data_IF_035452786506
#
_entry.id   IF_035452786506
#
_cell.length_a   1.000
_cell.length_b   1.000
_cell.length_c   1.000
_cell.angle_alpha   90.00
_cell.angle_beta   90.00
_cell.angle_gamma   90.00
#
_symmetry.space_group_name_H-M   'P 1'
#
loop_
_entity.id
_entity.type
_entity.pdbx_description
1 polymer ?
#
# COMPACT_ATOMS: atom_id res chain seq x y z
N UNK A 1 42.51 -66.38 -33.04
CA UNK A 1 41.92 -66.67 -31.53
C UNK A 1 42.06 -64.97 -31.40
N UNK A 2 41.56 -63.60 -32.01
CA UNK A 2 41.48 -62.35 -31.40
C UNK A 2 40.11 -61.86 -30.66
N UNK A 3 40.55 -60.93 -29.57
CA UNK A 3 39.61 -60.68 -29.07
C UNK A 3 39.46 -59.06 -29.17
N UNK A 4 38.38 -59.13 -29.33
CA UNK A 4 37.73 -57.67 -29.68
C UNK A 4 36.98 -56.91 -28.54
N UNK A 5 38.04 -55.78 -27.96
CA UNK A 5 37.48 -55.00 -26.57
C UNK A 5 36.57 -53.86 -27.46
N UNK A 6 34.92 -53.82 -26.99
CA UNK A 6 34.18 -53.10 -26.57
C UNK A 6 34.22 -51.70 -25.44
N UNK A 7 34.90 -50.71 -26.19
CA UNK A 7 34.84 -49.54 -25.56
C UNK A 7 33.31 -48.86 -25.41
N UNK A 8 32.84 -48.45 -24.10
CA UNK A 8 31.92 -48.19 -24.14
C UNK A 8 31.90 -46.53 -23.67
N UNK A 9 31.25 -46.15 -24.62
CA UNK A 9 31.24 -44.56 -24.31
C UNK A 9 30.13 -43.59 -23.96
N UNK A 10 30.27 -43.32 -22.31
CA UNK A 10 29.03 -42.81 -21.88
C UNK A 10 29.15 -41.07 -22.25
N UNK A 11 28.20 -40.77 -23.05
CA UNK A 11 28.04 -39.65 -23.56
C UNK A 11 26.81 -38.83 -21.86
N UNK A 12 27.62 -37.94 -21.26
CA UNK A 12 26.94 -37.29 -20.45
C UNK A 12 26.51 -36.25 -21.17
N UNK A 13 24.85 -35.94 -21.17
CA UNK A 13 24.42 -35.17 -21.45
C UNK A 13 24.02 -34.11 -20.80
N UNK A 14 24.53 -32.88 -20.71
CA UNK A 14 24.82 -31.92 -19.49
C UNK A 14 23.38 -31.40 -20.02
N UNK A 15 22.55 -31.36 -19.29
CA UNK A 15 21.14 -30.39 -19.06
C UNK A 15 21.64 -29.31 -18.83
N UNK A 16 22.09 -28.19 -19.48
CA UNK A 16 21.86 -26.73 -18.91
C UNK A 16 20.58 -26.14 -19.03
N UNK A 17 20.21 -26.25 -17.74
CA UNK A 17 19.15 -25.42 -17.94
C UNK A 17 19.18 -23.89 -17.40
N UNK A 18 18.94 -23.18 -19.13
CA UNK A 18 19.15 -21.89 -18.98
C UNK A 18 18.25 -20.98 -18.81
N UNK A 19 18.47 -20.57 -17.32
CA UNK A 19 17.49 -19.44 -16.90
C UNK A 19 17.45 -18.53 -18.09
N UNK A 20 16.12 -18.88 -18.60
CA UNK A 20 15.61 -17.72 -19.44
C UNK A 20 15.45 -16.43 -18.81
N UNK A 21 16.56 -15.24 -18.97
CA UNK A 21 16.31 -14.01 -18.68
C UNK A 21 15.11 -13.70 -19.60
N UNK A 22 14.02 -13.20 -18.66
CA UNK A 22 13.26 -12.28 -19.65
C UNK A 22 14.04 -11.09 -19.42
N UNK A 23 13.39 -10.46 -20.85
CA UNK A 23 14.31 -8.95 -21.29
C UNK A 23 13.12 -7.99 -20.54
N UNK A 24 13.60 -7.82 -19.54
CA UNK A 24 12.77 -6.24 -18.72
C UNK A 24 13.13 -5.14 -19.07
N UNK A 25 14.14 -4.91 -20.10
CA UNK A 25 13.88 -3.84 -21.16
C UNK A 25 13.01 -3.07 -21.36
N UNK A 26 12.10 -3.72 -22.25
CA UNK A 26 10.61 -3.86 -22.79
C UNK A 26 9.43 -3.62 -22.48
N UNK A 27 9.50 -4.02 -20.75
CA UNK A 27 8.13 -3.98 -19.95
C UNK A 27 7.42 -3.13 -19.84
N UNK A 28 6.65 -2.30 -19.76
CA UNK A 28 5.77 -1.46 -18.88
C UNK A 28 5.92 -1.61 -17.41
N UNK A 29 5.92 -0.35 -16.64
CA UNK A 29 6.02 0.01 -15.56
C UNK A 29 4.63 -0.32 -14.65
N UNK A 30 4.30 -1.21 -13.99
CA UNK A 30 2.78 -1.36 -13.07
C UNK A 30 2.94 -0.18 -12.34
N UNK A 31 2.07 0.20 -12.34
CA UNK A 31 1.22 1.70 -11.46
C UNK A 31 0.00 1.08 -10.62
N UNK A 32 0.69 1.14 -9.38
CA UNK A 32 -0.30 0.64 -8.27
C UNK A 32 -0.80 1.89 -7.44
N UNK A 33 -1.81 1.56 -6.78
CA UNK A 33 -2.53 3.00 -5.92
C UNK A 33 -3.12 2.61 -4.64
N UNK A 34 -2.67 2.90 -3.92
CA UNK A 34 -3.24 2.77 -2.39
C UNK A 34 -4.13 3.40 -2.04
N UNK A 35 -5.48 2.44 -1.56
CA UNK A 35 -6.93 2.84 -1.74
C UNK A 35 -7.52 2.79 0.26
N UNK A 36 -7.81 3.61 0.53
CA UNK A 36 -8.09 3.79 1.84
C UNK A 36 -10.12 3.65 1.79
N UNK A 37 -10.28 2.46 2.74
CA UNK A 37 -11.71 2.44 2.39
C UNK A 37 -12.68 3.06 3.29
N UNK A 38 -12.54 4.26 3.88
CA UNK A 38 -13.17 4.56 4.95
C UNK A 38 -14.40 5.36 4.55
N UNK A 39 -14.52 5.72 3.12
CA UNK A 39 -15.65 6.53 2.84
C UNK A 39 -16.85 5.91 2.28
N UNK A 40 -17.39 5.15 3.10
CA UNK A 40 -18.84 4.45 2.71
C UNK A 40 -19.76 4.34 4.30
N UNK A 41 -20.71 4.28 3.86
CA UNK A 41 -22.13 3.99 5.21
C UNK A 41 -21.87 2.74 5.28
N UNK A 42 -22.53 2.21 6.74
CA UNK A 42 -23.10 1.23 7.13
C UNK A 42 -21.97 0.11 7.42
N UNK A 43 -20.93 0.78 7.89
CA UNK A 43 -19.93 -0.10 8.78
C UNK A 43 -20.22 0.24 9.96
N UNK A 44 -20.30 -1.04 10.68
CA UNK A 44 -21.24 -1.18 12.11
C UNK A 44 -20.69 -0.73 13.30
N UNK A 45 -18.78 -0.81 12.72
CA UNK A 45 -18.03 -0.34 13.68
C UNK A 45 -17.62 1.26 13.82
N UNK A 46 -17.69 1.89 12.71
CA UNK A 46 -17.90 3.67 12.74
C UNK A 46 -19.29 3.79 13.41
N UNK A 47 -20.59 3.10 12.92
CA UNK A 47 -21.52 3.42 13.59
C UNK A 47 -21.53 3.47 15.32
N UNK A 48 -21.13 2.31 15.49
CA UNK A 48 -20.94 2.36 16.80
C UNK A 48 -20.84 3.50 17.33
N UNK A 49 -19.51 3.64 17.03
CA UNK A 49 -18.07 4.91 17.63
C UNK A 49 -18.60 5.89 17.52
N UNK A 50 -19.48 6.37 16.52
CA UNK A 50 -19.61 7.70 15.56
C UNK A 50 -21.25 8.10 15.16
N UNK A 51 -22.10 7.15 15.30
CA UNK A 51 -23.27 7.38 15.21
C UNK A 51 -23.93 6.66 13.53
N UNK A 52 -24.91 6.48 13.23
CA UNK A 52 -25.61 6.12 12.22
C UNK A 52 -25.00 7.00 10.67
N UNK A 53 -24.64 6.57 9.77
CA UNK A 53 -24.51 6.77 8.26
C UNK A 53 -22.95 7.22 8.28
N UNK A 54 -22.61 7.56 9.80
CA UNK A 54 -20.80 8.65 9.84
C UNK A 54 -20.17 7.51 8.56
N UNK A 55 -19.10 8.63 8.16
CA UNK A 55 -18.15 8.35 7.11
C UNK A 55 -17.29 9.20 7.28
N UNK A 56 -15.98 8.89 7.50
CA UNK A 56 -14.66 9.70 7.17
C UNK A 56 -15.11 11.23 6.23
N UNK A 57 -15.84 11.37 5.39
CA UNK A 57 -15.99 12.47 4.96
C UNK A 57 -16.66 13.53 5.80
N UNK A 58 -17.10 13.21 6.88
CA UNK A 58 -17.94 14.42 8.02
C UNK A 58 -15.99 14.92 8.63
N UNK A 59 -15.23 14.49 8.50
CA UNK A 59 -13.97 15.02 8.28
C UNK A 59 -13.43 16.01 7.67
N UNK A 60 -13.46 15.98 6.48
CA UNK A 60 -13.52 16.47 5.17
C UNK A 60 -13.96 17.53 5.28
N UNK A 61 -15.46 17.62 5.27
CA UNK A 61 -16.18 18.26 5.55
C UNK A 61 -16.15 19.84 6.42
N UNK A 62 -16.20 19.43 7.61
CA UNK A 62 -15.48 19.67 8.45
C UNK A 62 -14.26 20.67 8.65
N UNK A 63 -13.00 20.33 8.15
CA UNK A 63 -11.64 20.47 7.78
C UNK A 63 -12.08 22.05 7.65
N UNK A 64 -11.68 22.74 8.57
CA UNK A 64 -10.45 24.35 7.96
C UNK A 64 -9.29 25.22 7.75
N UNK A 65 -8.98 26.02 7.29
CA UNK A 65 -7.51 26.48 7.46
C UNK A 65 -7.19 26.76 8.80
N UNK A 66 -6.00 25.91 9.43
CA UNK A 66 -5.13 26.44 10.37
C UNK A 66 -4.07 27.14 10.48
N UNK A 67 -3.66 27.86 9.56
CA UNK A 67 -2.65 28.51 9.25
C UNK A 67 -2.90 29.56 8.03
N UNK A 68 -2.09 30.88 7.82
CA UNK A 68 -1.96 31.12 6.83
C UNK A 68 -1.62 30.56 5.69
N UNK A 69 -2.51 30.87 4.19
CA UNK A 69 -2.05 29.58 3.31
C UNK A 69 -2.63 28.37 3.01
N UNK A 70 -3.36 27.88 4.22
CA UNK A 70 -3.59 26.76 4.09
C UNK A 70 -4.81 26.71 3.36
N UNK A 71 -4.74 25.64 3.10
CA UNK A 71 -6.35 25.16 1.84
C UNK A 71 -7.18 24.08 2.39
N UNK A 72 -8.28 24.67 3.20
CA UNK A 72 -9.05 23.67 4.10
C UNK A 72 -10.70 24.52 3.57
N UNK A 73 -11.48 23.51 3.39
CA UNK A 73 -11.42 22.43 3.26
C UNK A 73 -11.29 21.88 1.52
N UNK A 74 -10.60 20.67 1.64
CA UNK A 74 -10.87 20.24 0.47
C UNK A 74 -12.15 19.29 -0.44
N UNK A 75 -12.68 19.57 -1.48
CA UNK A 75 -13.62 19.37 -1.94
C UNK A 75 -13.92 18.34 -3.29
N UNK A 76 -14.02 17.38 -2.92
CA UNK A 76 -14.14 16.17 -3.88
C UNK A 76 -15.18 17.19 -5.30
N UNK A 77 -14.20 16.55 -6.61
CA UNK A 77 -15.03 16.86 -7.63
C UNK A 77 -16.80 16.56 -7.89
N UNK A 78 -16.34 15.34 -7.57
CA UNK A 78 -17.50 13.92 -7.69
C UNK A 78 -18.46 13.66 -6.56
N UNK A 79 -18.55 14.82 -5.71
CA UNK A 79 -18.98 14.77 -4.59
C UNK A 79 -18.66 13.98 -3.30
N UNK A 80 -19.07 13.72 -2.31
CA UNK A 80 -19.14 12.73 -1.22
C UNK A 80 -19.50 11.86 -1.35
N UNK A 81 -19.05 10.72 -2.44
CA UNK A 81 -19.49 9.14 -2.88
C UNK A 81 -19.89 8.17 -1.20
N UNK A 82 -20.87 7.63 -1.26
CA UNK A 82 -20.08 6.23 -1.03
C UNK A 82 -19.82 5.12 -1.70
N UNK A 83 -18.68 4.52 -0.90
CA UNK A 83 -18.19 3.99 -1.73
C UNK A 83 -18.33 2.46 -1.78
N UNK A 84 -19.34 2.44 -0.88
CA UNK A 84 -19.82 0.80 -1.05
C UNK A 84 -21.39 0.85 -2.43
N UNK A 85 -21.45 1.81 -2.92
CA UNK A 85 -22.25 1.87 -3.88
C UNK A 85 -21.31 1.37 -5.51
N UNK A 86 -21.24 0.34 -6.01
CA UNK A 86 -21.12 -0.09 -6.98
C UNK A 86 -20.96 0.65 -8.38
N UNK A 87 -21.82 1.72 -8.29
CA UNK A 87 -21.75 2.66 -9.14
C UNK A 87 -20.81 3.77 -8.98
N UNK A 88 -20.54 4.42 -7.90
CA UNK A 88 -19.55 5.39 -7.70
C UNK A 88 -18.16 4.19 -7.93
N UNK A 89 -18.22 3.34 -7.65
CA UNK A 89 -16.70 2.48 -7.68
C UNK A 89 -16.63 2.48 -9.26
N UNK A 90 -17.76 1.90 -10.19
CA UNK A 90 -17.30 1.89 -11.14
C UNK A 90 -16.84 3.19 -11.59
N UNK A 91 -17.13 4.37 -11.71
CA UNK A 91 -16.65 5.83 -12.29
C UNK A 91 -15.03 6.02 -11.36
N UNK A 92 -14.40 5.62 -10.29
CA UNK A 92 -13.51 5.00 -9.90
C UNK A 92 -12.47 5.00 -10.73
N UNK A 93 -12.94 3.47 -10.74
CA UNK A 93 -12.45 2.34 -11.78
C UNK A 93 -12.32 2.83 -13.32
N UNK A 94 -12.91 3.80 -13.77
CA UNK A 94 -12.92 4.22 -15.06
C UNK A 94 -11.80 5.03 -15.19
N UNK A 95 -11.60 6.15 -13.80
CA UNK A 95 -10.85 7.33 -14.36
C UNK A 95 -9.70 6.40 -13.71
N UNK A 96 -9.43 5.95 -12.69
CA UNK A 96 -7.59 5.06 -12.38
C UNK A 96 -7.10 4.51 -14.20
N UNK A 97 -8.04 3.64 -14.16
CA UNK A 97 -7.79 2.65 -15.81
C UNK A 97 -7.50 3.45 -16.73
N UNK A 98 -8.16 4.86 -16.84
CA UNK A 98 -7.98 5.54 -18.38
C UNK A 98 -7.14 6.24 -18.05
N UNK A 99 -6.29 6.57 -17.20
CA UNK A 99 -5.44 7.35 -16.27
C UNK A 99 -3.89 6.47 -16.44
N UNK A 100 -3.84 5.16 -16.43
CA UNK A 100 -2.76 4.38 -16.81
C UNK A 100 -2.52 3.91 -15.17
N UNK A 101 -3.45 3.75 -14.02
CA UNK A 101 -3.21 2.95 -13.20
C UNK A 101 -3.71 1.19 -13.36
N UNK A 102 -2.79 0.48 -12.68
CA UNK A 102 -2.78 -0.91 -13.02
C UNK A 102 -3.41 -1.57 -12.16
N UNK A 103 -3.40 -1.21 -11.07
CA UNK A 103 -4.33 -1.50 -9.20
C UNK A 103 -4.52 -0.71 -8.50
N UNK A 104 -5.49 -1.05 -7.50
CA UNK A 104 -5.63 -0.89 -5.86
C UNK A 104 -4.99 -1.64 -5.74
N UNK A 105 -4.47 -1.12 -4.36
CA UNK A 105 -3.74 -1.66 -3.26
C UNK A 105 -5.14 -1.23 -2.05
N UNK A 106 -5.61 -2.21 -1.56
CA UNK A 106 -6.48 -1.81 -0.55
C UNK A 106 -5.79 -1.80 0.70
N UNK A 107 -6.36 -0.94 1.92
CA UNK A 107 -6.13 -0.97 3.11
C UNK A 107 -6.96 -1.80 3.94
N UNK A 108 -6.74 -2.83 4.00
CA UNK A 108 -7.65 -4.27 4.45
C UNK A 108 -7.07 -4.47 5.78
N UNK A 109 -8.35 -4.83 6.63
CA UNK A 109 -8.40 -4.33 7.99
C UNK A 109 -9.24 -5.60 8.42
N UNK A 110 -8.33 -6.28 9.06
CA UNK A 110 -9.03 -7.69 9.56
C UNK A 110 -8.62 -7.88 10.43
N UNK A 111 -9.48 -8.12 12.22
CA UNK A 111 -9.44 -8.03 13.80
C UNK A 111 -9.47 -9.70 14.16
N UNK A 112 -9.39 -10.03 15.49
CA UNK A 112 -9.72 -10.82 16.57
C UNK A 112 -11.47 -11.42 16.09
N UNK A 113 -12.21 -10.11 16.00
CA UNK A 113 -13.71 -10.29 16.33
C UNK A 113 -14.27 -10.21 14.59
N UNK A 114 -13.32 -9.81 13.78
CA UNK A 114 -14.23 -9.84 12.37
C UNK A 114 -13.11 -8.88 11.36
N UNK A 115 -13.90 -8.74 10.47
CA UNK A 115 -13.74 -7.38 9.65
C UNK A 115 -14.13 -5.86 9.89
N UNK A 116 -13.17 -4.81 9.02
CA UNK A 116 -13.63 -3.40 9.28
C UNK A 116 -13.50 -2.72 7.93
N UNK A 117 -14.15 -1.64 7.93
CA UNK A 117 -13.97 -1.10 6.58
C UNK A 117 -14.06 -1.84 4.70
N UNK A 118 -14.07 -3.06 4.93
CA UNK A 118 -13.97 -3.94 4.11
C UNK A 118 -15.80 -3.81 2.83
N UNK A 119 -16.37 -3.23 3.30
CA UNK A 119 -17.80 -3.10 2.42
C UNK A 119 -17.52 -2.10 1.14
N UNK A 120 -16.18 -1.24 0.84
CA UNK A 120 -15.79 -0.73 -0.21
C UNK A 120 -15.46 -1.54 -0.92
N UNK A 121 -14.25 -2.73 -0.50
CA UNK A 121 -14.09 -3.72 -1.29
C UNK A 121 -15.40 -4.57 -1.69
N UNK A 122 -16.24 -5.11 -0.41
CA UNK A 122 -16.75 -6.28 -1.24
C UNK A 122 -17.89 -6.37 -1.79
N UNK A 123 -18.47 -4.74 -1.33
CA UNK A 123 -20.09 -4.39 -2.23
C UNK A 123 -19.61 -3.79 -3.45
N UNK A 124 -18.48 -2.33 -3.17
CA UNK A 124 -18.54 -1.30 -4.12
C UNK A 124 -17.85 -1.81 -5.01
N UNK A 125 -16.65 -2.41 -5.46
CA UNK A 125 -15.32 -2.93 -6.29
C UNK A 125 -15.58 -4.02 -6.68
N UNK A 126 -15.63 -4.52 -6.02
CA UNK A 126 -15.84 -6.35 -6.51
C UNK A 126 -17.32 -6.60 -7.22
N UNK A 127 -18.06 -5.91 -7.01
CA UNK A 127 -19.40 -5.96 -7.37
C UNK A 127 -19.87 -4.92 -8.51
N UNK A 128 -18.39 -3.58 -9.03
CA UNK A 128 -18.79 -2.95 -10.32
C UNK A 128 -18.58 -3.89 -11.02
N UNK A 129 -19.69 -3.22 -11.84
CA UNK A 129 -19.68 -3.90 -13.40
C UNK A 129 -18.56 -4.02 -14.46
N UNK A 130 -17.58 -3.11 -14.04
CA UNK A 130 -15.78 -2.87 -14.48
C UNK A 130 -14.80 -3.14 -14.00
N UNK A 131 -15.18 -3.67 -12.50
CA UNK A 131 -13.97 -4.24 -11.65
C UNK A 131 -12.76 -4.70 -12.46
N UNK A 132 -13.27 -5.49 -13.28
CA UNK A 132 -12.23 -6.22 -14.17
C UNK A 132 -11.23 -5.54 -15.35
N UNK A 133 -11.39 -4.41 -15.13
CA UNK A 133 -10.59 -2.90 -15.62
C UNK A 133 -8.93 -3.09 -14.77
N UNK A 134 -9.40 -3.06 -13.58
CA UNK A 134 -8.30 -2.96 -12.89
C UNK A 134 -8.02 -4.18 -11.87
N UNK A 135 -6.58 -4.71 -11.55
CA UNK A 135 -6.34 -5.58 -10.72
C UNK A 135 -6.29 -5.02 -9.40
N UNK A 136 -6.44 -5.77 -8.41
CA UNK A 136 -6.69 -5.36 -6.49
C UNK A 136 -5.48 -6.07 -6.22
N UNK A 137 -5.15 -5.73 -5.05
CA UNK A 137 -4.68 -6.61 -3.90
C UNK A 137 -4.58 -5.91 -2.60
N UNK A 138 -4.19 -6.45 -1.46
CA UNK A 138 -4.70 -6.56 0.03
C UNK A 138 -3.24 -5.60 0.56
N UNK A 139 -3.27 -4.68 1.56
CA UNK A 139 -2.35 -4.29 2.28
C UNK A 139 -2.97 -4.59 3.56
N UNK A 140 -2.68 -5.94 4.10
CA UNK A 140 -2.83 -5.57 5.90
C UNK A 140 -2.64 -4.63 6.34
N UNK A 141 -3.57 -3.58 7.12
CA UNK A 141 -3.65 -2.64 7.78
C UNK A 141 -3.38 -3.17 9.39
N UNK A 142 -2.79 -4.28 9.40
CA UNK A 142 -2.54 -4.13 11.20
C UNK A 142 -2.03 -4.05 12.09
N UNK A 143 -2.58 -2.85 12.17
CA UNK A 143 -2.05 -1.54 13.48
C UNK A 143 -3.59 -1.36 14.11
N UNK A 144 -3.38 -1.42 15.55
CA UNK A 144 -4.61 -0.95 16.11
C UNK A 144 -5.06 0.17 16.25
N UNK A 145 -6.39 0.27 15.95
CA UNK A 145 -6.98 1.32 15.61
C UNK A 145 -7.66 2.15 16.99
N UNK A 146 -7.37 3.36 16.63
CA UNK A 146 -7.20 4.21 17.99
C UNK A 146 -8.05 5.24 17.51
N UNK A 147 -9.14 5.53 18.41
CA UNK A 147 -10.02 6.92 18.51
C UNK A 147 -9.03 8.45 17.94
N UNK A 148 -8.84 8.83 16.54
CA UNK A 148 -8.28 10.06 16.36
C UNK A 148 -8.82 10.51 15.15
N UNK A 149 -10.34 10.58 15.20
CA UNK A 149 -11.30 11.20 13.95
C UNK A 149 -12.86 11.32 14.36
N UNK A 150 -12.28 12.91 15.20
CA UNK A 150 -11.26 14.10 15.18
C UNK A 150 -10.56 14.04 16.90
N UNK A 151 -8.77 13.86 16.72
CA UNK A 151 -8.04 13.69 17.58
C UNK A 151 -8.32 15.03 18.41
N UNK A 152 -8.29 15.12 19.85
CA UNK A 152 -8.25 16.15 20.82
C UNK A 152 -7.11 16.02 21.08
N UNK A 153 -5.89 17.46 21.04
CA UNK A 153 -4.64 17.13 21.24
C UNK A 153 -4.70 17.01 23.27
N UNK A 154 -3.68 16.57 24.10
CA UNK A 154 -3.73 15.91 25.44
C UNK A 154 -4.77 15.59 25.71
N UNK A 155 -5.19 14.40 25.14
CA UNK A 155 -6.35 13.21 25.65
C UNK A 155 -5.83 11.64 24.74
N UNK A 156 -5.81 11.25 25.77
CA UNK A 156 -5.49 9.72 25.54
C UNK A 156 -5.82 9.11 24.18
N UNK A 157 -5.49 8.69 23.70
CA UNK A 157 -5.97 7.83 22.13
C UNK A 157 -6.57 6.12 22.68
N UNK A 158 -8.08 6.80 22.85
CA UNK A 158 -8.69 4.97 23.22
C UNK A 158 -8.45 3.96 21.89
N UNK A 159 -7.79 2.67 22.37
CA UNK A 159 -7.81 1.99 21.45
C UNK A 159 -9.08 1.56 21.31
N UNK A 160 -9.72 1.44 20.05
CA UNK A 160 -11.14 0.75 19.53
C UNK A 160 -10.73 -0.67 19.27
N UNK A 161 -10.60 -1.37 18.24
CA UNK A 161 -9.92 -2.36 17.84
C UNK A 161 -8.32 -2.71 17.92
N UNK A 162 -7.54 -3.79 18.58
CA UNK A 162 -6.31 -4.23 19.27
C UNK A 162 -5.92 -4.94 17.52
N UNK A 163 -5.07 -4.93 17.40
CA UNK A 163 -3.93 -5.16 16.19
C UNK A 163 -4.18 -7.13 16.31
N UNK A 164 -4.30 -7.28 17.63
CA UNK A 164 -3.64 -8.72 17.85
C UNK A 164 -4.77 -9.20 17.24
N UNK A 165 -4.14 -10.79 16.62
CA UNK A 165 -5.26 -11.73 16.55
C UNK A 165 -4.19 -13.20 16.77
N UNK A 166 -5.29 -13.97 17.14
CA UNK A 166 -4.80 -15.81 17.74
C UNK A 166 -4.54 -16.10 16.64
N UNK A 167 -3.64 -17.21 17.05
CA UNK A 167 -2.88 -18.24 15.39
C UNK A 167 -4.28 -18.72 14.91
N UNK A 168 -5.46 -19.37 15.81
CA UNK A 168 -6.43 -19.43 15.55
C UNK A 168 -7.76 -19.00 14.32
N UNK A 169 -7.66 -17.45 14.79
CA UNK A 169 -8.43 -16.20 13.90
C UNK A 169 -7.39 -16.45 12.75
N UNK A 170 -5.73 -16.17 12.74
CA UNK A 170 -4.82 -16.12 11.39
C UNK A 170 -5.23 -17.32 10.62
N UNK A 171 -5.12 -18.54 10.85
CA UNK A 171 -5.71 -19.48 10.09
C UNK A 171 -7.15 -19.76 9.25
N UNK A 172 -8.30 -18.67 10.12
CA UNK A 172 -9.60 -18.33 9.36
C UNK A 172 -9.05 -16.99 8.25
N UNK A 173 -8.49 -16.15 8.99
CA UNK A 173 -8.17 -15.13 8.01
C UNK A 173 -7.16 -15.64 6.69
N UNK A 174 -6.49 -16.47 6.42
CA UNK A 174 -5.58 -17.32 5.30
C UNK A 174 -6.82 -18.25 4.87
N UNK A 175 -7.59 -18.66 5.19
CA UNK A 175 -8.77 -19.56 4.51
C UNK A 175 -9.81 -18.67 3.98
N UNK A 176 -10.32 -17.22 4.61
CA UNK A 176 -10.61 -16.14 3.91
C UNK A 176 -10.07 -15.28 2.75
N UNK A 177 -8.61 -14.99 3.08
CA UNK A 177 -7.93 -14.49 1.94
C UNK A 177 -7.75 -15.18 0.25
N UNK A 178 -7.47 -16.72 0.62
CA UNK A 178 -7.13 -17.00 -0.61
C UNK A 178 -8.81 -17.87 -1.27
N UNK A 179 -9.43 -17.92 -0.36
CA UNK A 179 -11.40 -17.95 -0.98
C UNK A 179 -11.48 -16.97 -1.88
N UNK A 180 -11.68 -15.94 -0.70
CA UNK A 180 -12.60 -14.76 -1.04
C UNK A 180 -11.70 -13.59 -2.03
N UNK A 181 -10.28 -12.99 -1.83
CA UNK A 181 -9.45 -12.69 -2.40
C UNK A 181 -8.68 -13.15 -3.45
N UNK A 182 -7.81 -13.75 -3.51
CA UNK A 182 -6.58 -14.34 -3.77
C UNK A 182 -7.06 -15.05 -5.28
N UNK A 183 -7.82 -15.73 -5.14
CA UNK A 183 -8.21 -16.63 -6.77
C UNK A 183 -8.88 -15.80 -7.34
N UNK A 184 -9.28 -14.50 -6.99
CA UNK A 184 -10.63 -13.79 -8.20
C UNK A 184 -9.35 -13.19 -9.14
N UNK A 185 -10.28 -13.46 -10.34
CA UNK A 185 -9.30 -13.48 -12.18
C UNK A 185 -8.80 -12.02 -11.73
N UNK A 186 -8.96 -10.74 -11.30
CA UNK A 186 -8.35 -9.80 -11.22
C UNK A 186 -7.27 -9.44 -9.73
N UNK A 187 -7.40 -10.39 -8.96
CA UNK A 187 -6.08 -10.29 -7.93
C UNK A 187 -4.91 -10.17 -8.84
N UNK A 188 -4.15 -9.05 -7.79
CA UNK A 188 -2.79 -8.94 -8.63
C UNK A 188 -1.72 -9.59 -8.37
N UNK A 189 -1.29 -10.44 -9.48
CA UNK A 189 -0.26 -11.52 -9.27
C UNK A 189 1.04 -11.00 -9.53
N UNK A 190 1.78 -11.34 -8.98
CA UNK A 190 3.24 -10.80 -9.58
C UNK A 190 4.31 -12.53 -9.06
N UNK A 191 4.41 -12.70 -10.63
CA UNK A 191 5.02 -14.31 -11.09
C UNK A 191 3.92 -15.36 -10.88
N UNK A 192 2.58 -14.86 -10.21
CA UNK A 192 1.27 -15.83 -10.41
C UNK A 192 1.74 -16.61 -8.63
N UNK A 193 2.15 -15.37 -7.97
CA UNK A 193 2.00 -15.33 -6.36
C UNK A 193 1.10 -14.15 -6.09
N UNK A 194 0.07 -14.51 -5.36
CA UNK A 194 -0.88 -13.17 -5.04
C UNK A 194 -0.08 -12.15 -4.44
N UNK A 195 -0.11 -10.82 -4.80
CA UNK A 195 0.92 -10.07 -4.09
C UNK A 195 -0.03 -9.56 -2.61
N UNK A 196 0.87 -9.51 -1.50
CA UNK A 196 0.08 -9.32 -0.18
C UNK A 196 0.91 -8.23 0.55
N UNK A 197 0.38 -7.16 1.14
CA UNK A 197 1.36 -6.46 2.27
C UNK A 197 1.28 -6.67 3.23
N UNK A 198 2.11 -6.66 4.48
CA UNK A 198 2.45 -5.65 5.72
C UNK A 198 2.65 -4.82 6.24
N UNK A 199 1.23 -3.67 6.44
CA UNK A 199 2.03 -2.36 7.09
C UNK A 199 2.23 -2.51 8.57
N UNK A 200 2.26 -3.12 9.56
CA UNK A 200 3.23 -3.49 10.48
C UNK A 200 3.59 -5.19 10.83
N UNK A 201 4.46 -4.68 10.49
CA UNK A 201 6.01 -5.90 10.90
C UNK A 201 5.85 -5.90 12.43
N UNK A 202 6.13 -5.29 12.90
CA UNK A 202 6.02 -4.94 14.41
C UNK A 202 4.52 -6.34 14.83
N UNK A 203 3.93 -5.95 14.68
CA UNK A 203 2.63 -6.26 15.43
C UNK A 203 2.39 -7.29 14.65
N UNK A 204 2.83 -7.81 13.66
CA UNK A 204 2.62 -8.93 13.00
C UNK A 204 3.86 -9.60 13.50
N UNK A 205 4.69 -9.60 13.88
CA UNK A 205 5.51 -10.60 14.64
C UNK A 205 5.03 -10.73 16.51
N UNK A 206 4.58 -9.76 16.93
CA UNK A 206 4.00 -9.90 18.08
C UNK A 206 3.13 -10.66 17.98
N UNK A 207 2.25 -11.13 16.93
CA UNK A 207 0.89 -11.64 16.85
C UNK A 207 1.17 -13.43 17.12
N UNK A 208 2.52 -13.50 16.74
CA UNK A 208 3.53 -15.16 16.93
C UNK A 208 4.44 -15.19 18.04
N UNK A 209 4.87 -14.10 18.60
CA UNK A 209 5.67 -13.61 19.48
C UNK A 209 7.35 -14.23 19.45
N UNK A 210 7.52 -14.95 18.05
CA UNK A 210 9.46 -14.97 17.34
C UNK A 210 9.35 -15.12 16.14
N UNK A 211 10.38 -14.93 15.02
CA UNK A 211 10.66 -14.53 13.62
C UNK A 211 10.23 -15.51 13.43
N UNK A 212 10.27 -17.17 14.13
CA UNK A 212 10.17 -18.53 13.21
C UNK A 212 8.86 -18.88 13.27
N UNK A 213 8.18 -18.72 14.20
CA UNK A 213 7.04 -18.84 14.49
C UNK A 213 5.85 -17.94 13.41
N UNK A 214 6.37 -16.56 12.75
CA UNK A 214 5.73 -15.56 12.27
C UNK A 214 5.73 -16.31 10.55
N UNK A 215 7.25 -16.41 10.57
CA UNK A 215 7.69 -17.41 9.18
C UNK A 215 6.99 -18.23 8.76
N UNK A 216 6.45 -19.11 10.02
CA UNK A 216 5.63 -20.75 9.72
C UNK A 216 4.42 -20.16 9.61
N UNK A 217 3.58 -19.06 9.79
CA UNK A 217 2.16 -18.91 9.70
C UNK A 217 2.54 -17.93 8.07
N UNK A 218 3.43 -17.05 7.99
CA UNK A 218 3.31 -16.55 6.49
C UNK A 218 3.50 -18.03 5.42
N UNK A 219 4.46 -18.93 5.75
CA UNK A 219 4.43 -19.92 5.16
C UNK A 219 2.65 -20.96 5.44
N UNK A 220 2.36 -20.85 6.03
CA UNK A 220 1.24 -21.60 5.98
C UNK A 220 0.08 -21.12 5.08
N UNK A 221 0.19 -19.88 4.84
CA UNK A 221 -0.94 -18.72 3.85
C UNK A 221 -0.27 -18.99 2.35
N UNK A 222 1.39 -19.06 2.53
CA UNK A 222 1.68 -19.96 0.93
C UNK A 222 1.22 -20.99 0.53
N UNK A 223 1.36 -21.51 1.56
CA UNK A 223 0.84 -23.36 1.69
C UNK A 223 -0.83 -23.42 1.14
N UNK A 224 -1.64 -22.57 1.36
CA UNK A 224 -3.10 -22.39 1.53
C UNK A 224 -3.63 -21.54 0.00
N UNK A 225 -2.50 -20.81 -0.62
CA UNK A 225 -2.55 -20.06 -1.80
C UNK A 225 -2.17 -21.20 -3.06
N UNK A 226 -1.24 -22.08 -2.87
CA UNK A 226 -0.49 -22.97 -3.32
C UNK A 226 -1.61 -24.12 -3.80
N UNK A 227 -2.14 -24.70 -3.03
CA UNK A 227 -3.50 -25.96 -2.77
C UNK A 227 -4.82 -25.31 -3.83
N UNK A 228 -4.76 -23.95 -3.85
CA UNK A 228 -6.34 -23.17 -4.29
C UNK A 228 -5.33 -22.92 -6.05
N UNK A 229 -4.07 -23.21 -6.40
CA UNK A 229 -3.78 -23.17 -7.69
C UNK A 229 -2.53 -22.23 -7.89
N UNK A 230 -2.46 -21.59 -7.07
CA UNK A 230 -1.69 -19.93 -7.18
C UNK A 230 -0.27 -20.56 -7.22
N UNK A 231 0.68 -20.16 -7.63
CA UNK A 231 2.53 -19.67 -7.18
C UNK A 231 2.82 -19.76 -5.68
N UNK A 232 1.70 -19.31 -5.11
CA UNK A 232 1.90 -19.12 -3.89
C UNK A 232 1.61 -17.56 -3.43
N UNK A 233 2.48 -16.85 -2.13
CA UNK A 233 2.26 -15.52 -1.94
C UNK A 233 3.51 -14.50 -2.14
N UNK A 234 3.02 -13.33 -2.49
CA UNK A 234 4.45 -12.48 -2.76
C UNK A 234 4.18 -11.54 -1.71
N UNK A 235 4.62 -11.96 -0.88
CA UNK A 235 5.16 -11.23 0.38
C UNK A 235 5.95 -9.55 0.63
N UNK A 236 5.12 -8.37 0.28
CA UNK A 236 5.76 -7.47 0.47
C UNK A 236 5.52 -6.68 2.02
N UNK A 237 6.53 -6.08 2.72
CA UNK A 237 6.95 -5.36 3.64
C UNK A 237 6.59 -4.23 3.36
N UNK A 238 5.97 -3.10 3.82
CA UNK A 238 6.06 -1.77 4.32
C UNK A 238 6.71 -1.42 5.04
N UNK A 239 8.53 -0.69 4.37
CA UNK A 239 9.35 -1.32 5.53
C UNK A 239 9.58 1.33 6.39
N UNK A 240 9.47 1.20 7.38
CA UNK A 240 9.57 2.51 8.18
C UNK A 240 10.73 2.69 8.98
N UNK A 241 11.21 1.22 8.73
CA UNK A 241 12.75 1.50 9.39
C UNK A 241 12.99 -0.10 10.48
N UNK A 242 13.58 -0.03 11.33
CA UNK A 242 13.51 -1.36 12.23
C UNK A 242 12.76 -1.60 13.59
N UNK A 243 11.75 -1.87 13.42
CA UNK A 243 10.93 -1.82 14.65
C UNK A 243 11.88 -2.93 15.92
N UNK A 244 11.84 -2.05 16.97
CA UNK A 244 12.09 -2.50 18.35
C UNK A 244 10.83 -4.47 18.57
N UNK A 245 11.04 -5.37 18.25
CA UNK A 245 10.99 -6.36 17.85
C UNK A 245 10.97 -7.03 19.53
N UNK A 246 9.21 -7.55 19.86
CA UNK A 246 9.66 -8.33 21.38
C UNK A 246 10.54 -9.89 21.75
N UNK A 247 11.45 -9.73 21.19
CA UNK A 247 12.05 -11.36 21.04
C UNK A 247 12.94 -11.57 21.26
N UNK A 248 13.47 -12.44 21.60
CA UNK A 248 14.79 -12.84 22.37
C UNK A 248 16.35 -12.59 21.68
N UNK A 249 15.67 -12.82 20.07
CA UNK A 249 16.83 -12.43 19.48
C UNK A 249 16.54 -11.56 18.32
N UNK A 250 16.53 -10.14 18.37
CA UNK A 250 15.69 -9.32 17.46
C UNK A 250 16.85 -9.01 16.42
N UNK A 251 16.52 -8.93 15.07
CA UNK A 251 17.60 -9.00 14.13
C UNK A 251 18.28 -7.59 13.72
N UNK A 252 19.49 -7.15 13.25
CA UNK A 252 20.12 -6.14 13.60
C UNK A 252 19.76 -4.72 12.75
N UNK A 253 19.46 -4.85 12.18
CA UNK A 253 18.64 -4.37 10.66
C UNK A 253 17.50 -4.87 9.94
N UNK A 254 17.03 -3.93 9.15
CA UNK A 254 15.68 -3.77 8.59
C UNK A 254 16.16 -5.27 7.20
N UNK A 255 17.30 -5.33 6.94
CA UNK A 255 17.56 -6.46 5.63
C UNK A 255 17.40 -7.44 6.44
N UNK A 256 17.79 -7.79 7.54
CA UNK A 256 18.02 -9.24 7.84
C UNK A 256 17.08 -9.23 8.60
N UNK A 257 15.97 -8.37 9.39
CA UNK A 257 13.86 -8.91 9.29
C UNK A 257 13.55 -8.79 8.27
N UNK A 258 13.66 -8.60 7.12
CA UNK A 258 13.27 -9.12 5.36
C UNK A 258 13.84 -10.30 5.22
N UNK A 259 14.90 -10.99 5.51
CA UNK A 259 15.39 -11.87 5.18
C UNK A 259 15.20 -13.09 5.95
N UNK A 260 15.18 -13.05 7.73
CA UNK A 260 14.88 -13.75 8.14
C UNK A 260 12.86 -14.26 8.17
N UNK A 261 12.26 -13.45 7.73
CA UNK A 261 11.00 -13.52 7.66
C UNK A 261 10.42 -14.03 6.55
N UNK A 262 11.10 -13.88 5.17
CA UNK A 262 11.36 -14.21 3.91
C UNK A 262 10.41 -13.52 3.15
N UNK A 263 10.55 -11.82 3.15
CA UNK A 263 9.79 -11.04 2.57
C UNK A 263 10.28 -11.10 0.75
N UNK A 264 9.18 -11.07 0.33
CA UNK A 264 9.70 -11.20 -1.53
C UNK A 264 10.04 -9.80 -2.08
N UNK A 265 9.65 -8.21 -1.19
CA UNK A 265 10.05 -6.98 -1.53
C UNK A 265 9.73 -6.05 -0.49
N UNK A 266 10.11 -4.87 -0.53
CA UNK A 266 9.90 -4.28 0.29
C UNK A 266 8.97 -2.85 -0.40
N UNK A 267 8.46 -2.00 0.09
CA UNK A 267 7.80 -0.48 -0.60
C UNK A 267 7.64 0.39 0.97
N UNK A 268 7.59 1.45 0.37
CA UNK A 268 6.75 2.46 1.58
C UNK A 268 5.68 3.16 1.31
N UNK A 269 4.62 3.31 2.11
CA UNK A 269 3.54 3.72 2.00
C UNK A 269 3.40 5.34 1.75
N UNK A 270 3.84 6.01 2.27
CA UNK A 270 4.11 7.49 2.29
C UNK A 270 5.32 7.83 2.55
N UNK A 271 5.83 8.88 1.99
CA UNK A 271 7.17 9.67 2.08
C UNK A 271 7.70 10.48 3.42
N UNK A 272 6.37 10.76 4.26
CA UNK A 272 6.88 11.24 5.85
C UNK A 272 7.67 10.16 6.90
N UNK A 273 7.48 8.67 5.91
CA UNK A 273 7.95 7.90 7.05
C UNK A 273 9.25 8.43 6.76
N UNK A 274 9.64 8.81 5.93
CA UNK A 274 11.46 8.78 5.48
C UNK A 274 11.84 10.26 5.47
N UNK A 275 11.03 11.45 5.07
CA UNK A 275 11.49 12.90 4.76
C UNK A 275 10.38 13.42 6.16
N UNK A 276 12.00 13.86 6.88
CA UNK A 276 11.01 15.09 7.76
C UNK A 276 10.81 16.13 6.58
N UNK A 277 9.53 16.56 7.63
CA UNK A 277 9.12 17.83 7.54
C UNK A 277 8.78 18.76 8.56
N UNK A 278 10.44 19.94 8.40
CA UNK A 278 10.93 20.90 9.47
C UNK A 278 9.89 21.77 9.45
N UNK A 279 9.34 22.45 8.10
CA UNK A 279 8.19 23.40 7.87
C UNK A 279 6.97 22.92 8.51
N UNK A 280 6.53 24.47 8.65
CA UNK A 280 4.86 24.09 8.72
C UNK A 280 4.24 23.53 7.19
N UNK A 281 4.93 24.20 6.18
CA UNK A 281 4.70 23.77 5.02
C UNK A 281 5.86 23.41 4.21
N UNK A 282 6.40 22.13 4.63
CA UNK A 282 7.56 21.67 3.61
C UNK A 282 7.46 21.70 2.17
N UNK A 283 8.37 22.25 1.75
CA UNK A 283 7.90 22.29 -0.33
C UNK A 283 8.12 20.82 -0.63
N UNK A 284 7.91 20.55 -1.38
CA UNK A 284 7.09 19.29 -1.87
C UNK A 284 8.25 18.54 -2.81
N UNK A 285 9.13 19.66 -3.07
CA UNK A 285 10.65 19.08 -3.73
C UNK A 285 11.39 18.50 -2.89
N UNK A 286 11.67 19.01 -2.31
CA UNK A 286 12.36 18.79 -0.80
C UNK A 286 12.27 17.60 -0.16
N UNK A 287 10.74 17.03 -0.23
CA UNK A 287 10.63 15.61 0.66
C UNK A 287 10.70 14.85 -0.72
N UNK A 288 10.38 15.44 -1.59
CA UNK A 288 10.90 14.07 -2.41
C UNK A 288 12.22 13.81 -2.57
N UNK A 289 13.13 14.95 -2.87
CA UNK A 289 14.41 14.39 -3.14
C UNK A 289 15.05 13.70 -1.53
N UNK A 290 14.31 13.86 -0.37
CA UNK A 290 14.49 13.07 0.87
C UNK A 290 14.02 11.97 0.85
N UNK A 291 12.99 11.53 0.21
CA UNK A 291 13.01 10.29 -0.17
C UNK A 291 13.22 9.68 -1.13
N UNK A 292 13.90 10.05 -2.20
CA UNK A 292 14.82 9.27 -3.03
C UNK A 292 16.19 9.07 -2.59
N UNK A 293 16.83 10.19 -2.10
CA UNK A 293 18.11 9.67 -1.15
C UNK A 293 17.38 8.04 -0.23
N UNK A 294 16.23 8.25 0.26
CA UNK A 294 16.21 7.32 1.34
C UNK A 294 15.44 5.81 0.11
N UNK A 295 15.08 5.77 -0.74
CA UNK A 295 14.77 4.63 -1.82
C UNK A 295 16.56 4.07 -2.09
N UNK A 296 17.24 5.18 -2.47
CA UNK A 296 18.36 4.37 -3.18
C UNK A 296 19.28 4.19 -2.16
N UNK A 297 19.19 4.12 -0.81
CA UNK A 297 19.65 3.54 0.22
C UNK A 297 18.80 1.94 0.81
N UNK A 298 17.67 1.75 0.31
CA UNK A 298 16.91 0.80 0.78
C UNK A 298 17.16 0.11 -0.45
N UNK A 299 16.78 0.34 -1.90
CA UNK A 299 17.58 -0.50 -2.50
C UNK A 299 18.81 -1.41 -2.40
N UNK A 300 19.94 -0.73 -1.93
CA UNK A 300 20.81 -1.01 -1.81
C UNK A 300 21.33 -2.12 -0.53
N UNK A 301 20.38 -1.69 0.58
CA UNK A 301 20.66 -2.29 1.87
C UNK A 301 19.17 -3.52 2.05
N UNK A 302 18.37 -3.64 1.68
CA UNK A 302 17.31 -4.54 1.95
C UNK A 302 17.39 -5.72 1.53
N UNK A 303 18.31 -5.93 0.27
CA UNK A 303 18.66 -7.60 0.12
C UNK A 303 17.28 -7.97 -1.29
N UNK A 304 16.16 -7.20 -1.03
CA UNK A 304 14.93 -7.29 -1.99
C UNK A 304 14.74 -6.54 -3.29
N UNK A 305 13.63 -6.63 -3.98
CA UNK A 305 13.11 -6.09 -4.88
C UNK A 305 12.90 -4.58 -3.62
N UNK A 306 12.96 -3.45 -4.20
CA UNK A 306 11.91 -2.25 -3.62
C UNK A 306 11.19 -1.74 -4.75
N UNK A 307 10.00 -1.59 -4.35
CA UNK A 307 9.27 -0.34 -4.83
C UNK A 307 8.69 0.27 -4.37
N UNK A 308 9.39 1.57 -5.22
CA UNK A 308 8.83 2.76 -5.01
C UNK A 308 7.71 3.81 -4.65
N UNK A 309 7.26 4.42 -3.97
CA UNK A 309 6.47 4.95 -3.48
C UNK A 309 6.79 6.67 -4.04
N UNK A 310 5.83 7.08 -4.96
CA UNK A 310 5.21 8.70 -5.36
C UNK A 310 3.90 9.27 -4.40
N UNK A 311 4.38 10.07 -3.40
CA UNK A 311 3.30 10.54 -2.63
C UNK A 311 2.65 11.52 -3.35
N UNK A 312 1.96 11.81 -3.37
CA UNK A 312 0.68 13.10 -3.84
C UNK A 312 0.81 14.40 -2.92
N UNK A 313 0.36 14.00 -1.97
CA UNK A 313 0.42 15.46 -0.57
C UNK A 313 0.70 14.63 0.64
N UNK A 314 0.39 15.58 1.67
CA UNK A 314 0.31 15.53 2.99
C UNK A 314 -0.19 16.23 4.07
N UNK A 315 -1.31 16.01 4.32
CA UNK A 315 -2.11 17.66 5.22
C UNK A 315 -3.30 16.67 5.96
N UNK A 316 -2.68 16.03 7.08
CA UNK A 316 -3.76 15.43 8.39
C UNK A 316 -4.67 16.25 9.06
N UNK A 317 -4.20 17.84 8.75
CA UNK A 317 -5.46 18.22 9.83
C UNK A 317 -6.89 18.22 9.71
N UNK A 318 -7.27 17.30 9.01
CA UNK A 318 -9.53 17.26 9.09
C UNK A 318 -9.26 16.14 10.07
N UNK A 319 -8.08 15.40 10.09
CA UNK A 319 -8.63 14.51 11.70
C UNK A 319 -8.01 14.82 12.91
N UNK A 320 -7.68 16.47 12.91
CA UNK A 320 -7.27 17.54 14.37
C UNK A 320 -8.77 17.97 14.63
N UNK A 321 -8.65 17.52 15.89
CA UNK A 321 -9.53 18.97 16.41
C UNK A 321 -9.90 20.04 15.95
N UNK A 322 -10.89 21.09 15.97
CA UNK A 322 -11.09 22.50 15.32
C UNK A 322 -10.65 23.43 16.14
N UNK A 323 -10.51 22.78 17.52
CA UNK A 323 -10.64 23.58 18.67
C UNK A 323 -8.82 23.90 19.14
N UNK A 324 -8.23 23.31 18.77
CA UNK A 324 -7.01 22.77 19.33
C UNK A 324 -6.22 23.54 18.38
N UNK A 325 -4.95 24.25 18.94
CA UNK A 325 -3.65 25.05 18.41
C UNK A 325 -3.14 24.62 17.11
N UNK A 326 -2.64 24.78 16.39
CA UNK A 326 -1.67 24.21 15.13
C UNK A 326 -0.51 24.09 15.60
N UNK A 327 0.13 22.97 15.73
CA UNK A 327 1.51 22.60 15.60
C UNK A 327 2.24 21.26 15.15
N UNK A 328 3.07 21.22 15.19
CA UNK A 328 3.69 19.48 14.99
C UNK A 328 4.37 19.02 16.13
N UNK A 329 3.16 17.78 16.95
CA UNK A 329 3.08 17.59 18.08
C UNK A 329 2.93 15.86 17.64
N UNK A 330 3.37 15.86 16.38
CA UNK A 330 3.14 14.03 16.07
C UNK A 330 1.73 13.78 15.99
N UNK A 331 1.51 12.83 14.68
CA UNK A 331 0.15 12.70 13.90
C UNK A 331 -0.62 12.37 15.02
N UNK A 332 -1.85 12.85 14.75
CA UNK A 332 -2.16 13.74 13.63
C UNK A 332 -1.52 15.25 13.45
N UNK A 333 -0.78 15.79 14.33
CA UNK A 333 -0.92 17.08 14.58
C UNK A 333 0.78 17.18 13.96
N UNK A 334 0.60 17.27 12.51
CA UNK A 334 2.00 17.15 11.59
C UNK A 334 2.08 18.12 11.02
N UNK A 335 2.99 18.81 10.31
CA UNK A 335 4.00 19.59 9.56
C UNK A 335 3.19 19.19 7.89
N UNK A 336 2.60 19.65 7.51
CA UNK A 336 2.10 19.51 5.56
C UNK A 336 3.15 19.57 4.66
N UNK A 337 2.81 19.07 3.48
CA UNK A 337 3.08 19.01 2.50
C UNK A 337 2.91 20.96 1.93
N UNK A 338 3.65 21.35 1.06
CA UNK A 338 3.08 22.67 0.41
C UNK A 338 3.63 21.91 -1.10
N UNK A 339 3.24 23.06 -2.51
CA UNK A 339 4.06 23.15 -3.51
C UNK A 339 3.66 22.03 -3.90
N UNK A 340 2.62 21.33 -3.40
CA UNK A 340 2.40 19.76 -4.13
C UNK A 340 1.31 20.29 -5.56
N UNK A 341 2.04 21.17 -6.25
CA UNK A 341 0.88 21.30 -7.94
C UNK A 341 1.10 19.80 -8.29
N UNK A 342 0.09 19.72 -9.38
CA UNK A 342 -0.22 18.77 -10.53
C UNK A 342 1.49 18.56 -11.21
N UNK A 343 2.12 19.89 -11.49
CA UNK A 343 3.08 19.79 -12.54
C UNK A 343 4.28 19.05 -11.59
N UNK A 344 4.57 19.54 -10.23
CA UNK A 344 5.54 19.25 -9.38
C UNK A 344 5.65 17.34 -9.30
N UNK A 345 4.09 16.95 -8.97
CA UNK A 345 4.11 15.42 -9.11
C UNK A 345 4.12 15.18 -10.41
N UNK A 346 3.83 15.66 -11.57
CA UNK A 346 4.21 15.25 -12.56
C UNK A 346 6.08 14.30 -13.05
N UNK A 347 6.60 16.24 -12.13
CA UNK A 347 7.83 15.73 -12.25
C UNK A 347 8.58 14.41 -11.33
N UNK A 348 7.46 15.09 -10.15
CA UNK A 348 8.02 13.21 -9.24
C UNK A 348 7.85 11.69 -9.77
N UNK A 349 6.54 11.68 -10.97
CA UNK A 349 6.69 10.83 -11.57
C UNK A 349 7.35 10.58 -12.47
N UNK A 350 7.54 11.36 -13.30
CA UNK A 350 8.62 10.76 -14.73
C UNK A 350 10.22 10.80 -14.07
N UNK A 351 10.58 11.35 -13.24
CA UNK A 351 11.77 10.80 -12.38
C UNK A 351 11.90 9.91 -11.63
N UNK A 352 10.58 9.31 -11.21
CA UNK A 352 10.93 8.00 -10.68
C UNK A 352 10.59 6.67 -11.67
N UNK A 353 10.21 6.69 -12.94
CA UNK A 353 9.94 6.27 -13.97
C UNK A 353 11.18 6.57 -14.62
N UNK A 354 12.17 7.40 -14.49
CA UNK A 354 13.15 7.19 -15.10
C UNK A 354 14.84 6.61 -13.96
N UNK A 355 14.56 6.26 -13.14
CA UNK A 355 14.94 5.80 -12.37
C UNK A 355 14.93 4.28 -12.07
N UNK A 356 13.67 4.12 -12.03
CA UNK A 356 13.05 2.52 -12.32
C UNK A 356 13.81 1.85 -13.92
N UNK A 357 13.42 2.56 -14.83
CA UNK A 357 14.07 2.83 -15.88
C UNK A 357 15.63 2.54 -16.41
N UNK A 358 16.67 2.98 -15.63
CA UNK A 358 17.32 3.06 -15.57
C UNK A 358 18.37 1.62 -14.90
N UNK A 359 17.49 1.03 -14.28
CA UNK A 359 17.98 -0.59 -13.65
C UNK A 359 17.50 -1.49 -14.52
N UNK A 360 17.86 -1.93 -15.70
CA UNK A 360 17.19 -3.23 -16.08
C UNK A 360 17.35 -4.33 -15.49
N UNK A 361 17.92 -4.59 -14.28
CA UNK A 361 17.66 -5.70 -13.37
C UNK A 361 16.36 -5.09 -12.50
N UNK A 362 15.83 -4.06 -12.32
CA UNK A 362 14.84 -3.68 -11.16
C UNK A 362 13.34 -3.76 -11.39
N UNK A 363 13.06 -3.61 -10.40
CA UNK A 363 11.49 -4.04 -10.63
C UNK A 363 10.78 -3.03 -11.07
N UNK A 364 9.67 -3.67 -11.92
CA UNK A 364 8.98 -2.75 -12.79
C UNK A 364 7.36 -2.36 -12.49
N UNK A 365 7.70 -1.57 -11.08
CA UNK A 365 6.51 -1.62 -10.28
C UNK A 365 6.94 -0.01 -9.34
N UNK A 366 5.56 0.35 -9.50
CA UNK A 366 4.86 1.73 -8.68
C UNK A 366 4.07 1.96 -8.10
N UNK A 367 4.17 2.44 -6.77
CA UNK A 367 3.61 2.43 -5.95
C UNK A 367 3.26 3.95 -5.78
N UNK A 368 1.49 4.59 -6.06
CA UNK A 368 0.91 6.02 -5.53
C UNK A 368 0.59 5.69 -3.69
N UNK A 369 0.99 6.67 -3.13
CA UNK A 369 0.06 7.11 -1.97
C UNK A 369 -0.61 9.04 -2.06
N UNK A 370 -2.25 8.49 -2.61
CA UNK A 370 -3.22 7.82 -2.71
C UNK A 370 -3.89 7.50 -3.59
N UNK A 371 -5.19 6.87 -3.85
CA UNK A 371 -6.20 7.44 -4.22
C UNK A 371 -6.90 8.52 -3.45
N UNK A 372 -7.54 8.41 -2.56
CA UNK A 372 -8.13 8.70 -1.80
C UNK A 372 -7.92 8.94 -0.36
N UNK A 373 -6.72 9.43 0.18
CA UNK A 373 -6.40 9.55 1.90
C UNK A 373 -6.86 11.41 1.92
N UNK A 374 -8.10 11.39 1.69
CA UNK A 374 -8.71 12.78 2.13
C UNK A 374 -8.47 13.80 3.37
N UNK A 375 -8.55 12.92 3.97
CA UNK A 375 -7.96 13.42 5.63
C UNK A 375 -6.49 13.46 5.84
N UNK A 376 -5.54 12.73 5.11
CA UNK A 376 -4.62 13.20 5.13
C UNK A 376 -3.64 13.89 3.53
N UNK A 377 -4.96 14.33 3.40
CA UNK A 377 -4.26 14.96 1.98
C UNK A 377 -3.65 14.55 1.27
N UNK A 378 -3.46 13.26 0.38
CA UNK A 378 -2.76 12.66 -0.25
C UNK A 378 -4.09 11.60 -1.33
N UNK A 379 -4.95 12.45 -2.04
CA UNK A 379 -6.10 11.49 -2.94
C UNK A 379 -5.39 12.43 -4.28
N UNK A 380 -5.46 11.33 -6.01
CA UNK A 380 -5.45 11.56 -6.48
C UNK A 380 -7.03 11.50 -7.09
N UNK A 381 -8.22 11.22 -6.50
CA UNK A 381 -9.75 11.82 -7.07
C UNK A 381 -9.47 12.84 -7.10
N UNK A 382 -10.40 13.42 -8.53
CA UNK A 382 -9.99 14.83 -8.66
C UNK A 382 -10.48 15.81 -7.38
N UNK A 383 -10.43 16.91 -7.24
CA UNK A 383 -11.32 18.12 -6.62
C UNK A 383 -11.76 18.60 -7.53
N UNK A 384 -12.36 19.72 -6.78
CA UNK A 384 -13.26 21.22 -7.42
C UNK A 384 -11.81 22.18 -7.68
N UNK A 385 -10.84 22.30 -6.89
CA UNK A 385 -9.58 23.47 -7.46
C UNK A 385 -8.75 22.58 -8.65
N UNK A 386 -8.38 21.61 -8.60
CA UNK A 386 -7.08 21.35 -9.96
C UNK A 386 -8.00 19.97 -10.70
N UNK A 387 -9.59 19.95 -10.56
CA UNK A 387 -9.88 18.58 -10.98
C UNK A 387 -9.32 17.68 -11.52
N UNK A 388 -9.12 17.22 -12.80
CA UNK A 388 -8.42 15.30 -13.24
C UNK A 388 -6.65 16.08 -13.03
N UNK A 389 -5.99 17.25 -12.91
CA UNK A 389 -4.79 17.58 -13.19
C UNK A 389 -3.54 16.41 -12.42
N UNK A 390 -3.88 15.71 -11.31
CA UNK A 390 -3.37 14.89 -11.27
C UNK A 390 -3.57 13.19 -11.83
N UNK A 391 -4.32 13.15 -12.09
CA UNK A 391 -4.93 11.89 -13.10
C UNK A 391 -4.25 11.82 -14.20
N UNK A 392 -4.60 13.58 -14.91
CA UNK A 392 -3.69 13.68 -15.82
C UNK A 392 -2.30 13.34 -16.00
N UNK A 393 -1.91 14.19 -15.25
CA UNK A 393 -0.32 13.97 -14.59
C UNK A 393 0.39 12.65 -14.84
N UNK A 394 -0.69 10.99 -14.13
CA UNK A 394 -0.46 10.07 -14.10
C UNK A 394 -0.67 9.24 -15.48
N UNK A 395 -1.60 9.86 -16.18
CA UNK A 395 -1.74 9.66 -17.55
C UNK A 395 -0.83 9.74 -18.63
N UNK A 396 -0.19 11.07 -18.24
CA UNK A 396 1.00 11.48 -19.40
C UNK A 396 2.42 10.82 -19.33
N UNK A 397 2.54 9.97 -18.18
CA UNK A 397 3.64 9.24 -17.86
C UNK A 397 3.72 8.15 -17.92
N UNK A 398 2.35 7.57 -17.91
CA UNK A 398 2.46 5.69 -17.70
C UNK A 398 0.81 5.62 -18.98
N UNK A 399 0.11 6.66 -19.59
CA UNK A 399 -0.93 6.06 -19.96
C UNK A 399 -0.64 5.97 -21.49
N UNK A 400 0.68 6.05 -22.03
CA UNK A 400 0.84 5.41 -23.24
C UNK A 400 1.45 4.51 -24.02
N UNK A 401 1.88 3.85 -22.77
CA UNK A 401 2.56 2.47 -22.61
C UNK A 401 1.56 0.91 -22.56
N UNK A 402 0.70 1.37 -23.02
CA UNK A 402 -0.43 0.19 -22.91
C UNK A 402 -1.56 0.32 -23.97
#
# INVERSE_FOLDING_TARGET
MSKIKLSLFCILALCGCGQASQNTENQPVTVACYYFPNYHTGDPRNEAAKGVGWTEWELVKKARPRFAGHRQPKVPLWGYTDERDPLAMAQKIDAAANHGIDAFIFDWYMYEDGPFLNRCLDEGFLKAKNTNRLKFSLMWANHDWVEIHPYKRGTDQQLLYPAKVSPKRYDEICDHLVKDYFTKPNYWLIDGKAYFSIYDVQKFVENFGSIEATREAMNRLRNKAIAAGLKGVHWNIVAWGLPILPVENPPANTAELIQLLGFDSATSYVWIHHAQLPDVQTDYNKARDAYFAHWDKAKKEYGVPYFPNVTMGWDSSPRCDLNDEWGNWGYPFTNTLGNNTPENFKTALQQTKDKLLADPNGPRILNINCWNEWTEGSYLEPDTKTGMAYLEAVRDIFGNEK
#
